data_IF_302228844399
#
_entry.id   IF_302228844399
#
_cell.length_a   1.000
_cell.length_b   1.000
_cell.length_c   1.000
_cell.angle_alpha   90.00
_cell.angle_beta   90.00
_cell.angle_gamma   90.00
#
_symmetry.space_group_name_H-M   'P 1'
#
loop_
_entity.id
_entity.type
_entity.pdbx_description
1 polymer ?
#
# COMPACT_ATOMS: atom_id res chain seq x y z
N UNK A 1 5.39 -6.26 3.65
CA UNK A 1 4.94 -5.59 5.30
C UNK A 1 3.78 -4.56 4.88
N UNK A 2 5.08 -3.56 4.30
CA UNK A 2 4.34 -1.93 3.61
C UNK A 2 3.31 -2.09 3.17
N UNK A 3 2.65 -3.13 2.12
CA UNK A 3 1.62 -3.74 0.95
C UNK A 3 0.71 -3.96 2.03
N UNK A 4 0.99 -4.42 3.28
CA UNK A 4 -0.89 -4.83 4.33
C UNK A 4 -1.18 -3.85 4.72
N UNK A 5 -0.28 -2.30 4.88
CA UNK A 5 -0.85 -1.01 5.14
C UNK A 5 -1.67 0.13 4.68
N UNK A 6 -1.22 -0.49 3.07
CA UNK A 6 -1.05 0.94 2.38
C UNK A 6 -1.49 0.30 1.15
N UNK A 7 -2.04 1.06 0.46
CA UNK A 7 -2.77 1.24 -0.99
C UNK A 7 -1.94 2.60 -1.75
N UNK A 8 -1.87 2.69 -3.22
CA UNK A 8 -2.27 3.73 -3.77
C UNK A 8 -3.52 4.10 -3.57
N UNK A 9 -3.89 6.11 -3.76
CA UNK A 9 -5.01 6.40 -4.00
C UNK A 9 -5.34 5.82 -5.49
N UNK A 10 -6.93 5.48 -5.38
CA UNK A 10 -7.36 5.22 -6.77
C UNK A 10 -7.69 6.14 -7.40
N UNK A 11 -7.92 7.39 -7.70
CA UNK A 11 -8.09 8.82 -8.16
C UNK A 11 -6.85 9.35 -9.07
N UNK A 12 -5.86 8.68 -8.06
CA UNK A 12 -4.21 9.48 -8.41
C UNK A 12 -3.98 8.07 -9.23
N UNK A 13 -3.81 7.14 -9.27
CA UNK A 13 -3.20 6.05 -10.02
C UNK A 13 -4.21 5.75 -11.71
N UNK A 14 -5.38 6.21 -11.32
CA UNK A 14 -6.58 6.30 -12.77
C UNK A 14 -5.92 7.40 -13.40
N UNK A 15 -5.35 8.71 -12.60
CA UNK A 15 -4.58 9.64 -13.59
C UNK A 15 -3.84 9.43 -14.33
N UNK A 16 -2.52 8.80 -13.44
CA UNK A 16 -1.63 8.43 -13.90
C UNK A 16 -1.20 7.57 -14.96
N UNK A 17 -2.37 6.26 -14.70
CA UNK A 17 -2.68 5.50 -16.21
C UNK A 17 -3.20 6.35 -17.22
N UNK A 18 -4.04 7.16 -17.14
CA UNK A 18 -4.63 7.51 -18.24
C UNK A 18 -3.13 8.84 -18.66
N UNK A 19 -2.77 9.71 -17.92
CA UNK A 19 -1.53 10.35 -18.53
C UNK A 19 -0.24 9.40 -19.47
N UNK A 20 0.15 7.94 -18.51
CA UNK A 20 1.15 7.72 -19.52
C UNK A 20 0.44 6.77 -20.58
N UNK A 21 -0.89 6.49 -20.96
CA UNK A 21 -1.34 6.00 -21.86
C UNK A 21 -1.22 7.02 -23.37
N UNK A 22 -1.62 8.68 -22.67
CA UNK A 22 -1.13 10.07 -23.35
C UNK A 22 -0.19 10.01 -24.11
N UNK A 23 1.03 10.16 -23.25
CA UNK A 23 2.67 10.03 -23.65
C UNK A 23 2.58 8.78 -24.71
N UNK A 24 2.39 7.29 -24.43
CA UNK A 24 2.88 6.81 -25.56
C UNK A 24 2.08 6.88 -27.13
N UNK A 25 0.32 6.92 -26.73
CA UNK A 25 -0.05 7.54 -28.31
C UNK A 25 0.93 8.70 -28.69
N UNK A 26 1.24 9.91 -28.26
CA UNK A 26 2.01 10.73 -28.96
C UNK A 26 3.05 10.16 -29.30
N UNK A 27 3.71 9.21 -28.90
CA UNK A 27 5.68 8.66 -29.78
C UNK A 27 4.61 7.39 -30.51
N UNK A 28 3.70 6.94 -30.75
CA UNK A 28 3.00 6.44 -32.05
C UNK A 28 3.24 5.10 -31.22
N UNK A 29 3.32 4.70 -30.28
CA UNK A 29 3.42 3.65 -29.30
C UNK A 29 2.42 2.87 -29.06
N UNK A 30 1.27 2.06 -30.27
CA UNK A 30 -0.37 2.01 -30.18
C UNK A 30 -0.31 0.71 -29.20
N UNK A 31 -0.58 1.01 -28.14
CA UNK A 31 -1.25 -0.82 -27.28
C UNK A 31 -2.54 -1.06 -27.53
N UNK A 32 -2.89 -1.98 -27.48
CA UNK A 32 -4.05 -2.76 -27.49
C UNK A 32 -4.51 -3.41 -26.94
N UNK A 33 -4.31 -3.94 -25.32
CA UNK A 33 -4.94 -3.97 -24.08
C UNK A 33 -4.60 -3.05 -22.92
N UNK A 34 -5.38 -3.28 -21.65
CA UNK A 34 -5.45 -2.88 -20.18
C UNK A 34 -4.23 -3.61 -19.86
N UNK A 35 -3.94 -4.70 -19.76
CA UNK A 35 -2.56 -5.25 -19.43
C UNK A 35 -0.99 -4.81 -20.12
N UNK A 36 -1.52 -3.91 -21.29
CA UNK A 36 0.23 -3.15 -21.81
C UNK A 36 0.55 -2.01 -20.70
N UNK A 37 -0.23 -1.35 -19.68
CA UNK A 37 0.17 -0.58 -18.62
C UNK A 37 1.18 -1.51 -17.65
N UNK A 38 1.19 -2.41 -18.06
CA UNK A 38 2.57 -2.65 -17.16
C UNK A 38 4.01 -2.64 -17.63
N UNK A 39 4.05 -1.51 -16.92
CA UNK A 39 4.46 -1.15 -15.53
C UNK A 39 4.96 0.38 -15.37
N UNK A 40 4.01 0.63 -14.49
CA UNK A 40 4.14 1.72 -13.78
C UNK A 40 4.93 1.19 -12.73
N UNK A 41 6.44 1.69 -12.83
CA UNK A 41 7.47 1.61 -12.01
C UNK A 41 6.99 2.34 -10.58
N UNK A 42 7.87 1.29 -10.06
CA UNK A 42 7.52 1.78 -8.23
C UNK A 42 7.76 3.34 -8.15
N UNK A 43 8.58 3.92 -9.23
CA UNK A 43 9.45 5.44 -8.80
C UNK A 43 7.95 6.45 -9.60
N UNK A 44 7.39 6.00 -10.20
CA UNK A 44 6.05 6.97 -11.02
C UNK A 44 5.12 6.93 -10.32
N UNK A 45 4.59 5.78 -9.46
CA UNK A 45 3.79 5.25 -8.68
C UNK A 45 4.23 6.25 -7.37
N UNK A 46 5.30 6.35 -6.40
CA UNK A 46 6.03 7.14 -5.68
C UNK A 46 5.52 8.49 -6.07
N UNK A 47 5.99 8.88 -7.01
CA UNK A 47 5.80 10.56 -7.61
C UNK A 47 4.32 11.39 -7.65
N UNK A 48 3.41 9.95 -8.46
CA UNK A 48 2.50 11.13 -9.00
C UNK A 48 1.12 10.29 -8.10
N UNK A 49 1.36 8.94 -7.29
CA UNK A 49 -0.13 8.50 -6.56
C UNK A 49 0.66 9.16 -5.15
N UNK A 50 -0.48 9.07 -4.18
CA UNK A 50 -0.96 9.36 -3.06
C UNK A 50 -1.03 8.10 -2.30
N UNK A 51 -0.45 7.41 -0.94
CA UNK A 51 -0.10 6.57 -0.34
C UNK A 51 -1.69 6.50 0.44
N UNK A 52 -2.33 5.77 0.35
CA UNK A 52 -3.56 5.76 1.44
C UNK A 52 -3.94 4.37 2.41
N UNK A 53 -4.50 4.35 3.14
CA UNK A 53 -4.46 3.21 4.44
C UNK A 53 -5.64 2.79 3.57
N UNK A 54 -5.25 0.91 4.06
CA UNK A 54 -6.72 0.52 3.09
C UNK A 54 -7.69 0.49 4.61
N UNK A 55 -8.10 0.77 5.39
CA UNK A 55 -8.63 0.87 6.62
C UNK A 55 -8.42 0.02 7.46
N UNK A 56 -9.34 -0.06 8.63
CA UNK A 56 -8.70 -0.86 10.00
C UNK A 56 -8.80 -2.47 9.57
N UNK A 57 -10.46 -2.71 9.48
CA UNK A 57 -10.43 -4.28 8.91
C UNK A 57 -9.60 -4.57 8.13
N UNK A 58 -9.07 -4.31 6.51
CA UNK A 58 -8.69 -4.84 5.77
C UNK A 58 -7.06 -4.76 6.22
N UNK A 59 -6.36 -3.80 6.83
CA UNK A 59 -4.88 -3.98 7.38
C UNK A 59 -5.00 -5.24 8.74
N UNK A 60 -5.63 -5.28 9.55
CA UNK A 60 -5.99 -5.97 10.13
C UNK A 60 -5.65 -7.58 9.75
N UNK A 61 -6.91 -7.91 8.61
CA UNK A 61 -6.94 -9.17 7.96
C UNK A 61 -5.48 -9.49 7.26
N UNK A 62 -4.84 -8.89 6.62
CA UNK A 62 -3.75 -8.53 5.87
C UNK A 62 -2.50 -9.23 6.30
N UNK A 63 -2.20 -8.33 7.57
CA UNK A 63 -1.21 -8.39 8.89
C UNK A 63 -1.49 -9.85 9.27
N UNK A 64 -2.50 -10.12 9.87
CA UNK A 64 -2.90 -11.21 10.51
C UNK A 64 -2.64 -12.39 9.62
N UNK A 65 -2.73 -12.46 8.33
CA UNK A 65 -2.43 -13.66 7.19
C UNK A 65 -0.97 -13.62 7.16
N UNK A 66 -0.35 -12.32 7.10
CA UNK A 66 0.94 -12.70 7.05
C UNK A 66 1.78 -12.72 7.99
N UNK A 67 1.34 -12.87 9.18
CA UNK A 67 2.08 -13.44 10.45
C UNK A 67 1.57 -15.05 10.81
N UNK A 68 0.35 -15.29 10.16
CA UNK A 68 0.44 -16.76 9.74
C UNK A 68 0.84 -17.47 9.09
N UNK A 69 1.69 -16.71 7.71
CA UNK A 69 2.12 -17.60 6.88
C UNK A 69 3.64 -17.53 7.37
N UNK A 70 4.48 -16.50 8.38
CA UNK A 70 5.69 -16.24 9.00
C UNK A 70 5.57 -17.58 9.47
N UNK A 71 4.40 -17.52 10.61
CA UNK A 71 4.47 -18.83 11.51
C UNK A 71 4.47 -20.53 11.36
N UNK A 72 4.01 -20.53 9.57
CA UNK A 72 4.10 -21.72 9.51
C UNK A 72 5.56 -22.63 9.37
N UNK A 73 5.06 -23.88 9.11
CA UNK A 73 6.28 -24.82 9.55
C UNK A 73 6.93 -24.26 7.39
N UNK A 74 6.16 -24.13 6.48
CA UNK A 74 7.01 -23.61 5.60
C UNK A 74 7.72 -22.65 5.11
N UNK A 75 8.14 -21.78 5.96
CA UNK A 75 8.85 -20.74 6.36
C UNK A 75 10.15 -20.70 7.69
N UNK A 76 10.86 -22.02 7.23
CA UNK A 76 12.02 -21.96 7.84
C UNK A 76 12.51 -21.72 7.38
N UNK A 77 14.18 -21.08 7.98
CA UNK A 77 15.76 -20.69 7.07
C UNK A 77 15.83 -22.24 6.58
N UNK A 78 17.17 -21.67 6.38
CA UNK A 78 18.25 -23.09 5.21
C UNK A 78 18.38 -23.93 6.54
N UNK A 79 18.49 -23.75 7.23
CA UNK A 79 18.46 -24.92 8.41
C UNK A 79 17.49 -25.25 9.50
N UNK A 80 16.29 -24.92 8.95
CA UNK A 80 14.79 -25.43 9.45
C UNK A 80 14.98 -24.83 10.83
N UNK A 81 15.45 -23.46 11.24
CA UNK A 81 15.12 -22.89 12.16
C UNK A 81 13.59 -21.79 11.98
N UNK A 82 12.77 -21.64 12.80
CA UNK A 82 11.70 -21.00 12.09
C UNK A 82 11.77 -19.43 12.49
N UNK A 83 11.59 -18.81 11.13
CA UNK A 83 11.51 -17.13 11.41
C UNK A 83 11.40 -16.66 12.25
N UNK A 84 10.19 -16.65 12.63
CA UNK A 84 9.64 -16.42 13.76
C UNK A 84 8.89 -17.11 15.14
N UNK A 85 8.96 -17.08 15.95
CA UNK A 85 8.71 -17.67 17.55
C UNK A 85 6.87 -17.34 17.44
N UNK A 86 6.32 -18.40 17.33
CA UNK A 86 5.00 -18.46 17.03
C UNK A 86 4.02 -17.78 18.56
N UNK A 87 4.33 -18.32 19.47
CA UNK A 87 3.72 -18.13 20.15
C UNK A 87 4.06 -16.48 21.24
N UNK A 88 5.20 -16.14 20.97
CA UNK A 88 5.62 -14.41 21.07
C UNK A 88 4.81 -13.76 20.35
N UNK A 89 4.66 -14.05 18.89
CA UNK A 89 4.10 -13.72 17.48
C UNK A 89 3.46 -13.71 18.19
N UNK A 90 2.06 -14.10 18.94
CA UNK A 90 0.92 -14.19 18.51
C UNK A 90 0.28 -12.93 20.24
N UNK A 91 1.35 -12.91 21.13
CA UNK A 91 1.13 -12.15 22.14
C UNK A 91 1.43 -10.45 22.00
N UNK A 92 2.24 -10.28 20.86
CA UNK A 92 2.78 -9.01 20.29
C UNK A 92 1.58 -8.51 19.43
N UNK A 93 1.00 -9.56 18.07
CA UNK A 93 -0.11 -9.43 17.54
C UNK A 93 -1.02 -9.12 18.53
N UNK A 94 -1.59 -9.51 19.37
CA UNK A 94 -3.09 -8.92 20.05
C UNK A 94 -2.85 -8.03 20.89
N UNK A 95 -1.45 -7.23 21.18
CA UNK A 95 -1.19 -6.15 22.35
C UNK A 95 -1.34 -5.20 21.36
N UNK A 96 -0.84 -5.24 20.05
CA UNK A 96 -0.41 -4.36 18.44
C UNK A 96 -1.89 -4.11 17.65
N UNK A 97 -2.34 -4.86 17.86
CA UNK A 97 -3.80 -5.05 17.00
C UNK A 97 -4.93 -3.33 17.20
N UNK A 98 -4.87 -3.21 18.34
CA UNK A 98 -5.64 -2.04 18.93
C UNK A 98 -5.05 -1.06 18.49
N UNK A 99 -3.63 -0.77 17.69
CA UNK A 99 -2.93 0.38 17.32
C UNK A 99 -3.40 0.55 16.10
N UNK A 100 -3.92 -0.68 15.09
CA UNK A 100 -4.10 -0.54 13.70
C UNK A 100 -5.06 1.17 13.28
N UNK A 101 -5.93 1.23 13.98
CA UNK A 101 -6.68 2.61 14.45
C UNK A 101 -6.00 3.59 14.15
N UNK A 102 -5.09 3.71 14.68
CA UNK A 102 -4.54 4.98 15.11
C UNK A 102 -3.87 5.70 13.78
N UNK A 103 -2.81 4.55 12.64
CA UNK A 103 -2.44 4.56 11.60
C UNK A 103 -2.93 4.63 10.12
N UNK A 104 -4.23 4.55 10.37
CA UNK A 104 -5.52 5.30 9.64
C UNK A 104 -5.05 6.75 9.13
N UNK A 105 -5.74 6.54 7.85
CA UNK A 105 -5.22 8.29 7.46
C UNK A 105 -6.95 8.95 7.83
N UNK A 106 -6.61 10.18 8.53
CA UNK A 106 -7.81 10.92 9.33
C UNK A 106 -8.71 11.16 8.06
N UNK A 107 -10.15 11.40 8.72
CA UNK A 107 -10.99 11.89 7.61
C UNK A 107 -10.74 12.97 6.79
N UNK A 108 -11.01 13.00 5.75
CA UNK A 108 -11.02 14.30 4.73
C UNK A 108 -11.15 15.49 5.25
N UNK A 109 -12.26 15.60 6.53
CA UNK A 109 -13.47 17.23 6.97
C UNK A 109 -12.44 16.70 7.94
N UNK A 110 -11.04 16.72 8.56
CA UNK A 110 -10.18 17.01 9.66
C UNK A 110 -9.15 18.12 8.80
N UNK A 111 -9.11 19.32 9.97
CA UNK A 111 -8.33 20.46 9.83
C UNK A 111 -7.18 20.47 9.09
N UNK A 112 -6.29 19.21 9.25
CA UNK A 112 -5.36 18.87 9.25
C UNK A 112 -5.12 18.79 7.72
N UNK A 113 -5.81 17.88 6.68
CA UNK A 113 -5.98 17.67 5.58
C UNK A 113 -6.42 19.21 4.39
N UNK A 114 -6.73 20.17 4.93
CA UNK A 114 -7.08 21.04 4.57
C UNK A 114 -5.48 21.94 4.68
N UNK A 115 -4.96 22.15 5.36
CA UNK A 115 -3.97 22.68 5.90
C UNK A 115 -2.49 22.08 4.99
N UNK A 116 -2.52 20.59 4.30
CA UNK A 116 -1.74 20.41 3.05
C UNK A 116 -1.77 20.98 2.20
N UNK A 117 -3.36 20.40 1.74
CA UNK A 117 -4.03 21.08 0.23
C UNK A 117 -3.35 22.44 0.30
N UNK A 118 -3.32 23.16 1.66
CA UNK A 118 -3.64 25.03 0.82
C UNK A 118 -1.80 25.06 0.86
N UNK A 119 -0.62 24.43 1.50
CA UNK A 119 0.63 24.07 1.22
C UNK A 119 0.93 23.87 -0.09
N UNK A 120 0.41 22.83 -0.88
CA UNK A 120 0.88 22.61 -2.31
C UNK A 120 0.13 23.34 -3.20
N UNK A 121 -0.64 24.19 -3.16
CA UNK A 121 -1.07 25.18 -4.13
C UNK A 121 0.00 26.77 -3.81
N UNK A 122 0.39 26.69 -3.65
CA UNK A 122 1.49 27.97 -3.62
C UNK A 122 2.63 27.63 -3.53
N UNK A 123 2.78 27.14 -4.93
CA UNK A 123 4.45 27.39 -5.97
C UNK A 123 3.74 27.56 -7.00
#
# INVERSE_FOLDING_TARGET
MSNCIFNWDEEDFQRLVKSKRNELAAQDIHYKSKSDVKTLTHNELALHCLRITRGVSETTRLLHELIKVFSGEKRRDNLGVPLINSSRMKSIWKAQQKQIVCIQDPPLNSTVQQDWLFKEGRD
#
